data_IF_741080818017
#
_entry.id   IF_741080818017
#
_cell.length_a   1.000
_cell.length_b   1.000
_cell.length_c   1.000
_cell.angle_alpha   90.00
_cell.angle_beta   90.00
_cell.angle_gamma   90.00
#
_symmetry.space_group_name_H-M   'P 1'
#
loop_
_entity.id
_entity.type
_entity.pdbx_description
1 polymer ?
#
# COMPACT_ATOMS: atom_id res chain seq x y z
N UNK A 1 -0.41 1.21 -4.88
CA UNK A 1 -0.22 0.25 -3.71
C UNK A 1 0.19 0.34 -2.53
N UNK A 2 -0.54 -0.40 -1.54
CA UNK A 2 -0.21 0.23 -0.06
C UNK A 2 0.30 -1.17 0.13
N UNK A 3 1.28 -1.28 1.24
CA UNK A 3 2.11 -2.80 1.05
C UNK A 3 2.48 -2.63 2.63
N UNK A 4 2.27 -3.00 3.74
CA UNK A 4 2.44 -2.62 5.61
C UNK A 4 3.24 -4.29 5.25
N UNK A 5 4.93 -3.89 5.89
CA UNK A 5 5.58 -4.85 6.34
C UNK A 5 6.50 -5.09 7.40
N UNK A 6 5.10 -4.59 8.55
CA UNK A 6 5.46 -4.84 9.63
C UNK A 6 5.66 -6.73 9.88
N UNK A 7 5.11 -7.63 9.76
CA UNK A 7 5.27 -8.60 9.66
C UNK A 7 6.34 -9.41 8.74
N UNK A 8 6.39 -8.48 7.65
CA UNK A 8 7.15 -9.41 6.27
C UNK A 8 8.36 -9.48 7.08
N UNK A 9 8.98 -10.96 6.41
CA UNK A 9 10.53 -11.51 6.58
C UNK A 9 10.71 -10.54 5.79
N UNK A 10 12.23 -10.92 5.83
CA UNK A 10 13.60 -9.90 5.16
C UNK A 10 12.94 -10.12 3.35
N UNK A 11 13.29 -11.49 2.70
CA UNK A 11 12.77 -11.88 1.54
C UNK A 11 11.54 -11.44 0.88
N UNK A 12 10.33 -11.14 2.06
CA UNK A 12 8.84 -10.59 1.46
C UNK A 12 9.65 -8.80 1.69
N UNK A 13 10.31 -8.51 2.20
CA UNK A 13 10.79 -7.18 2.09
C UNK A 13 11.12 -6.42 0.63
N UNK A 14 12.21 -7.48 0.71
CA UNK A 14 13.04 -7.03 -0.68
C UNK A 14 12.19 -7.67 -2.41
N UNK A 15 10.89 -8.55 -1.99
CA UNK A 15 10.21 -8.27 -3.15
C UNK A 15 8.90 -7.55 -3.48
N UNK A 16 8.97 -6.90 -2.29
CA UNK A 16 7.95 -5.81 -2.49
C UNK A 16 8.69 -4.49 -2.65
N UNK A 17 10.28 -3.98 -1.89
CA UNK A 17 10.84 -2.97 -2.50
C UNK A 17 11.06 -3.26 -3.81
N UNK A 18 11.45 -3.90 -4.12
CA UNK A 18 12.24 -4.27 -6.14
C UNK A 18 10.73 -4.24 -6.68
N UNK A 19 9.42 -5.10 -5.89
CA UNK A 19 8.42 -4.94 -6.88
C UNK A 19 7.53 -3.06 -7.06
N UNK A 20 7.66 -2.48 -5.65
CA UNK A 20 7.70 -0.43 -6.24
C UNK A 20 8.19 -0.19 -6.89
N UNK A 21 9.77 -0.51 -6.82
CA UNK A 21 10.99 0.48 -7.81
C UNK A 21 10.38 0.43 -8.90
N UNK A 22 10.25 -1.25 -9.72
CA UNK A 22 10.30 -1.09 -10.95
C UNK A 22 9.08 -0.45 -11.39
N UNK A 23 8.45 0.28 -10.53
CA UNK A 23 6.76 0.75 -11.26
C UNK A 23 7.20 1.80 -10.55
N UNK A 24 8.04 2.78 -10.35
CA UNK A 24 8.33 4.08 -10.08
C UNK A 24 8.45 4.89 -11.77
N UNK A 25 8.91 4.40 -12.85
CA UNK A 25 8.66 5.27 -14.51
C UNK A 25 7.04 5.77 -14.12
N UNK A 26 6.15 4.90 -14.02
CA UNK A 26 4.80 5.62 -14.38
C UNK A 26 4.05 6.43 -13.23
N UNK A 27 5.45 7.11 -12.74
CA UNK A 27 4.27 7.93 -11.41
C UNK A 27 4.83 9.27 -12.08
N UNK A 28 5.85 9.15 -13.36
CA UNK A 28 6.97 10.98 -13.71
C UNK A 28 5.72 11.46 -14.55
N UNK A 29 5.12 10.71 -15.37
CA UNK A 29 4.47 10.86 -16.23
C UNK A 29 2.80 10.69 -16.38
N UNK A 30 2.36 11.46 -16.87
CA UNK A 30 0.31 11.57 -16.78
C UNK A 30 0.57 9.95 -18.19
N UNK A 31 -0.38 8.73 -18.31
CA UNK A 31 -0.36 7.56 -18.49
C UNK A 31 -1.73 8.34 -19.57
N UNK A 32 -1.33 7.44 -21.01
CA UNK A 32 -3.02 7.05 -21.59
C UNK A 32 -3.51 8.47 -21.83
N UNK A 33 -4.93 8.34 -22.76
CA UNK A 33 -5.22 9.52 -23.09
C UNK A 33 -5.72 10.55 -22.48
N UNK A 34 -6.74 10.32 -21.20
CA UNK A 34 -7.21 10.71 -20.13
C UNK A 34 -5.99 11.49 -19.22
N UNK A 35 -4.70 11.10 -19.26
CA UNK A 35 -3.95 11.81 -18.48
C UNK A 35 -4.06 11.29 -17.22
N UNK A 36 -4.22 10.05 -16.58
CA UNK A 36 -3.84 9.36 -15.33
C UNK A 36 -2.59 9.47 -14.52
N UNK A 37 -2.13 10.42 -13.86
CA UNK A 37 -0.93 10.10 -13.02
C UNK A 37 -1.00 9.18 -12.03
N UNK A 38 -0.54 8.53 -12.17
CA UNK A 38 -0.02 7.40 -10.40
C UNK A 38 0.23 7.98 -9.61
N UNK A 39 0.21 7.60 -8.31
CA UNK A 39 0.78 8.26 -7.34
C UNK A 39 2.17 7.50 -6.74
N UNK A 40 3.14 7.02 -6.24
CA UNK A 40 4.06 6.46 -5.40
C UNK A 40 3.25 5.18 -5.16
N UNK A 41 4.06 4.34 -5.39
CA UNK A 41 3.86 2.98 -4.09
C UNK A 41 4.33 3.07 -2.89
N UNK A 42 3.07 3.11 -1.50
CA UNK A 42 4.42 2.78 -0.96
C UNK A 42 3.84 1.33 0.18
N UNK A 43 5.53 1.33 0.34
CA UNK A 43 5.99 -0.12 0.89
C UNK A 43 6.51 0.40 2.69
N UNK A 44 6.49 0.28 3.23
CA UNK A 44 7.22 0.36 4.66
C UNK A 44 5.83 0.21 5.95
N UNK A 45 6.55 0.34 6.99
CA UNK A 45 5.93 0.14 8.35
C UNK A 45 4.56 0.29 7.92
N UNK A 46 3.01 0.13 8.85
CA UNK A 46 1.62 0.83 8.94
C UNK A 46 1.73 1.89 9.60
N UNK A 47 2.97 2.56 10.03
CA UNK A 47 2.64 3.76 10.93
C UNK A 47 3.12 4.88 9.71
N UNK A 48 4.18 4.72 8.94
CA UNK A 48 5.01 5.26 8.59
C UNK A 48 3.79 5.67 7.15
N UNK A 49 3.15 4.38 6.69
CA UNK A 49 2.25 4.49 5.67
C UNK A 49 0.93 5.28 5.85
N UNK A 50 0.58 5.13 7.06
CA UNK A 50 -0.62 5.94 7.73
C UNK A 50 -0.33 7.43 7.95
N UNK A 51 1.01 7.93 8.15
CA UNK A 51 1.55 8.96 8.55
C UNK A 51 1.12 9.87 6.80
N UNK A 52 1.92 9.20 5.72
CA UNK A 52 1.75 9.50 4.61
C UNK A 52 0.58 10.25 4.10
N UNK A 53 -0.78 8.36 3.99
CA UNK A 53 -1.58 8.76 4.02
C UNK A 53 -2.49 9.86 4.54
N UNK A 54 -2.38 9.65 5.93
CA UNK A 54 -3.14 11.23 6.77
C UNK A 54 -2.52 12.64 5.99
N UNK A 55 -1.22 12.44 5.37
CA UNK A 55 -0.87 13.91 4.74
C UNK A 55 -1.35 14.04 3.45
N UNK A 56 -1.95 13.08 2.98
CA UNK A 56 -2.74 13.31 1.44
C UNK A 56 -3.97 13.56 1.42
N UNK A 57 -4.02 14.96 0.83
CA UNK A 57 -5.44 15.44 0.90
C UNK A 57 -6.14 14.75 0.01
N UNK A 58 -6.50 14.42 -1.38
CA UNK A 58 -7.50 13.28 -1.33
C UNK A 58 -7.60 12.01 -0.25
N UNK A 59 -7.10 11.28 0.44
CA UNK A 59 -7.49 10.13 1.39
C UNK A 59 -8.11 11.17 2.39
N UNK A 60 -7.88 12.12 2.82
CA UNK A 60 -8.78 12.98 3.34
C UNK A 60 -10.67 13.18 3.05
N UNK A 61 -10.64 13.06 1.78
CA UNK A 61 -11.64 13.81 1.23
C UNK A 61 -12.75 12.59 1.38
N UNK A 62 -12.03 11.12 1.02
CA UNK A 62 -12.71 9.80 1.31
C UNK A 62 -13.14 9.04 2.64
N UNK A 63 -14.39 8.69 2.38
CA UNK A 63 -15.03 7.46 3.49
C UNK A 63 -14.55 6.10 2.88
N UNK A 64 -14.00 5.60 2.03
CA UNK A 64 -13.97 4.53 2.41
C UNK A 64 -12.37 4.35 0.77
N UNK A 65 -11.45 3.24 0.95
CA UNK A 65 -10.64 3.05 0.47
C UNK A 65 -10.41 1.75 0.25
N UNK A 66 -9.95 1.15 -1.08
CA UNK A 66 -9.72 -0.11 -1.87
C UNK A 66 -8.21 -0.09 -2.02
N UNK A 67 -7.55 -1.05 -0.76
CA UNK A 67 -6.27 -1.48 -1.17
C UNK A 67 -6.30 -3.08 -2.30
N UNK A 68 -6.09 -2.52 -3.38
CA UNK A 68 -5.92 -4.19 -4.22
C UNK A 68 -4.15 -4.80 -4.22
N UNK A 69 -4.21 -6.20 -4.13
CA UNK A 69 -3.46 -6.78 -4.14
C UNK A 69 -2.48 -7.09 -5.32
N UNK A 70 -1.10 -7.15 -4.83
CA UNK A 70 -0.52 -7.14 -6.68
C UNK A 70 -0.51 -8.87 -7.06
N UNK A 71 -1.00 -9.11 -8.27
CA UNK A 71 -1.33 -10.70 -9.08
C UNK A 71 0.22 -10.59 -8.96
N UNK A 72 0.99 -10.83 -8.91
CA UNK A 72 2.43 -11.48 -9.59
C UNK A 72 2.94 -11.73 -8.03
N UNK A 73 2.22 -11.62 -6.59
CA UNK A 73 2.74 -12.43 -5.74
C UNK A 73 2.10 -13.11 -5.05
N UNK A 74 2.82 -14.22 -4.24
CA UNK A 74 2.31 -15.69 -3.73
C UNK A 74 1.59 -15.86 -2.23
N UNK A 75 1.09 -16.81 -1.85
CA UNK A 75 0.44 -16.83 -1.17
C UNK A 75 0.64 -16.12 0.04
N UNK A 76 1.52 -16.63 0.44
CA UNK A 76 2.35 -15.85 1.81
C UNK A 76 2.64 -14.69 1.55
N UNK A 77 2.64 -14.01 0.95
CA UNK A 77 3.00 -12.19 0.84
C UNK A 77 1.23 -12.10 0.89
N UNK A 78 0.15 -12.50 0.41
CA UNK A 78 -1.21 -12.00 0.59
C UNK A 78 -1.62 -12.36 2.23
N UNK A 79 -1.21 -13.36 2.68
CA UNK A 79 -1.52 -13.60 4.19
C UNK A 79 -0.97 -13.07 4.97
N UNK A 80 0.95 -12.02 4.54
CA UNK A 80 1.41 -11.20 5.28
C UNK A 80 0.57 -10.03 5.12
N UNK A 81 0.38 -9.21 3.61
CA UNK A 81 -0.01 -8.24 3.85
C UNK A 81 -1.32 -8.27 3.99
N UNK A 82 -2.76 -8.97 4.26
CA UNK A 82 -3.58 -8.97 4.79
C UNK A 82 -3.89 -8.94 6.07
N UNK A 83 -2.57 -9.29 6.88
CA UNK A 83 -2.53 -10.00 8.15
C UNK A 83 -2.16 -8.58 8.99
N UNK A 84 -1.15 -7.75 8.33
CA UNK A 84 -0.56 -6.61 8.55
C UNK A 84 -1.91 -5.15 8.16
N UNK A 85 -2.47 -5.17 7.10
CA UNK A 85 -3.71 -4.43 6.77
C UNK A 85 -4.52 -4.46 7.49
N UNK A 86 -5.35 -5.61 7.99
CA UNK A 86 -6.47 -5.58 9.25
C UNK A 86 -5.52 -5.28 10.31
N UNK A 87 -4.58 -6.22 10.98
CA UNK A 87 -4.40 -5.83 12.05
C UNK A 87 -3.17 -4.38 12.91
N UNK A 88 -2.84 -3.92 11.43
CA UNK A 88 -2.10 -2.61 11.59
C UNK A 88 -2.69 -1.58 11.33
N UNK A 89 -2.55 -2.02 10.04
CA UNK A 89 -2.46 -0.41 9.06
C UNK A 89 -4.26 0.11 8.94
N UNK A 90 -5.10 -0.83 9.06
CA UNK A 90 -6.24 -0.22 9.20
C UNK A 90 -6.63 0.20 10.71
N UNK A 91 -6.21 0.01 11.77
CA UNK A 91 -6.56 0.39 13.29
C UNK A 91 -5.63 1.93 13.14
N UNK A 92 -4.40 2.12 12.48
CA UNK A 92 -3.80 3.25 12.30
C UNK A 92 -4.42 4.24 11.41
N UNK A 93 -5.22 3.70 10.77
CA UNK A 93 -6.11 4.89 9.83
C UNK A 93 -7.69 4.83 10.37
N UNK A 94 -7.84 4.48 11.60
CA UNK A 94 -8.66 4.66 12.58
C UNK A 94 -9.84 3.69 12.02
N UNK A 95 -9.99 2.52 11.34
CA UNK A 95 -11.03 1.58 11.03
C UNK A 95 -10.66 0.30 12.40
N UNK A 96 -11.72 0.19 12.81
CA UNK A 96 -12.27 -0.82 14.13
C UNK A 96 -12.46 -2.12 13.16
N UNK A 97 -11.61 -3.22 13.84
CA UNK A 97 -12.28 -4.54 12.73
C UNK A 97 -13.98 -4.94 13.74
N UNK A 98 -14.42 -5.25 12.72
CA UNK A 98 -15.68 -6.14 13.34
C UNK A 98 -15.75 -6.96 14.14
N UNK A 99 -16.13 -6.83 15.35
CA UNK A 99 -16.41 -8.02 16.30
C UNK A 99 -17.16 -9.12 15.89
#
# INVERSE_FOLDING_TARGET
MVIPTDSASPGQRARYEKYAAERVPRTATPQGPARLLFAPDLVGTSQEIAERLHGHAAFREVDEVAFALPFTFEHEDYVQILTDTATKLGPALGWRPGV
#
